data_IF_476267697483
#
_entry.id   IF_476267697483
#
_cell.length_a   1.000
_cell.length_b   1.000
_cell.length_c   1.000
_cell.angle_alpha   90.00
_cell.angle_beta   90.00
_cell.angle_gamma   90.00
#
_symmetry.space_group_name_H-M   'P 1'
#
loop_
_entity.id
_entity.type
_entity.pdbx_description
1 polymer ?
#
# COMPACT_ATOMS: atom_id res chain seq x y z
N UNK A 1 11.97 -10.87 8.69
CA UNK A 1 12.13 -9.65 10.20
C UNK A 1 12.98 -10.80 10.86
N UNK A 2 12.80 -11.89 11.09
CA UNK A 2 13.88 -12.40 11.64
C UNK A 2 15.60 -11.69 12.23
N UNK A 3 15.94 -10.87 11.29
CA UNK A 3 17.39 -10.25 11.35
C UNK A 3 17.27 -8.92 12.04
N UNK A 4 16.43 -8.56 12.12
CA UNK A 4 16.54 -6.87 12.62
C UNK A 4 15.77 -6.03 11.76
N UNK A 5 15.39 -6.38 10.37
CA UNK A 5 15.69 -5.61 9.37
C UNK A 5 14.28 -5.38 8.88
N UNK A 6 13.63 -4.28 8.45
CA UNK A 6 12.44 -3.84 8.30
C UNK A 6 12.26 -4.13 6.70
N UNK A 7 11.04 -4.76 6.48
CA UNK A 7 10.75 -5.16 4.78
C UNK A 7 9.75 -4.47 4.41
N UNK A 8 10.29 -3.69 3.08
CA UNK A 8 10.00 -2.44 2.68
C UNK A 8 9.69 -3.51 1.12
N UNK A 9 8.36 -2.76 -0.06
CA UNK A 9 7.99 -3.82 -0.88
C UNK A 9 7.18 -2.27 -2.17
N UNK A 10 7.19 -2.07 -3.19
CA UNK A 10 6.52 -0.92 -3.99
C UNK A 10 6.61 -1.32 -5.44
N UNK A 11 7.02 -1.98 -5.81
CA UNK A 11 7.25 -1.77 -7.45
C UNK A 11 6.53 -2.87 -8.00
N UNK A 12 5.61 -2.06 -9.10
CA UNK A 12 4.80 -2.72 -10.17
C UNK A 12 3.42 -2.66 -9.17
N UNK A 13 2.89 -2.14 -7.73
CA UNK A 13 1.93 -2.07 -7.09
C UNK A 13 0.66 -1.32 -7.65
N UNK A 14 -0.19 -1.74 -8.26
CA UNK A 14 -1.22 -0.78 -8.28
C UNK A 14 -3.00 -1.34 -7.08
N UNK A 15 -3.49 -0.75 -7.94
CA UNK A 15 -5.10 -0.63 -6.98
C UNK A 15 -5.37 -2.20 -6.49
N UNK A 16 -4.95 -2.80 -7.41
CA UNK A 16 -5.79 -4.36 -7.92
C UNK A 16 -4.92 -5.10 -6.77
N UNK A 17 -3.61 -4.76 -6.64
CA UNK A 17 -2.41 -6.07 -6.30
C UNK A 17 -2.38 -5.34 -4.70
N UNK A 18 -2.25 -4.26 -4.45
CA UNK A 18 -1.88 -3.52 -3.17
C UNK A 18 -2.42 -4.38 -1.93
N UNK A 19 -3.76 -4.75 -1.81
CA UNK A 19 -4.25 -4.96 -0.95
C UNK A 19 -3.59 -6.64 0.13
N UNK A 20 -3.44 -7.83 -0.91
CA UNK A 20 -2.53 -8.55 -0.70
C UNK A 20 -1.05 -8.51 0.00
N UNK A 21 -0.25 -7.34 -0.59
CA UNK A 21 0.67 -7.33 0.44
C UNK A 21 0.58 -6.58 1.24
N UNK A 22 -0.26 -5.48 1.19
CA UNK A 22 -0.15 -4.37 2.51
C UNK A 22 -0.78 -5.67 3.96
N UNK A 23 -1.53 -6.60 3.21
CA UNK A 23 -1.82 -7.81 4.72
C UNK A 23 -0.80 -8.65 5.06
N UNK A 24 0.59 -8.46 4.50
CA UNK A 24 1.80 -9.28 5.30
C UNK A 24 2.34 -8.51 5.99
N UNK A 25 2.19 -9.07 7.57
CA UNK A 25 2.37 -8.53 8.75
C UNK A 25 4.36 -8.17 8.83
N UNK A 26 4.79 -8.48 8.33
CA UNK A 26 6.36 -7.99 7.96
C UNK A 26 6.42 -6.84 6.98
N UNK A 27 5.45 -6.62 6.24
CA UNK A 27 5.78 -5.22 5.45
C UNK A 27 5.10 -4.20 6.15
N UNK A 28 6.80 -3.02 6.74
CA UNK A 28 6.39 -2.07 7.07
C UNK A 28 6.15 -0.78 5.98
N UNK A 29 6.46 -1.17 4.55
CA UNK A 29 6.26 0.32 3.94
C UNK A 29 6.07 -0.01 2.89
N UNK A 30 5.03 0.26 1.86
CA UNK A 30 4.68 0.38 0.37
C UNK A 30 5.43 1.86 -0.36
N UNK A 31 6.12 1.81 -1.23
CA UNK A 31 6.95 2.96 -1.76
C UNK A 31 6.72 2.65 -3.74
N UNK A 32 5.29 3.15 -3.76
CA UNK A 32 4.27 2.98 -4.73
C UNK A 32 4.84 4.63 -5.89
N UNK A 33 5.40 4.37 -7.03
CA UNK A 33 5.51 5.61 -7.91
C UNK A 33 4.61 5.89 -9.23
N UNK A 34 4.88 4.88 -10.32
CA UNK A 34 4.45 5.00 -11.36
C UNK A 34 3.02 5.02 -11.86
N UNK A 35 2.20 3.92 -10.80
CA UNK A 35 1.06 4.04 -10.50
C UNK A 35 0.43 5.02 -10.43
N UNK A 36 0.72 5.72 -8.82
CA UNK A 36 0.18 6.55 -8.65
C UNK A 36 0.25 7.73 -9.39
N UNK A 37 1.42 8.31 -10.25
CA UNK A 37 1.55 9.17 -11.14
C UNK A 37 0.46 8.96 -12.31
N UNK A 38 0.57 7.78 -12.98
CA UNK A 38 -0.33 7.33 -13.69
C UNK A 38 -1.99 8.00 -13.79
N UNK A 39 -2.09 7.50 -12.35
CA UNK A 39 -3.61 7.25 -12.14
C UNK A 39 -4.11 9.05 -12.00
N UNK A 40 -2.83 9.63 -11.64
CA UNK A 40 -3.00 11.14 -11.15
C UNK A 40 -3.41 11.59 -12.09
N UNK A 41 -3.11 11.56 -13.27
CA UNK A 41 -3.10 12.21 -14.69
C UNK A 41 -4.43 12.11 -14.57
N UNK A 42 -5.55 11.57 -14.37
CA UNK A 42 -6.78 11.43 -14.77
C UNK A 42 -7.79 11.99 -13.38
N UNK A 43 -7.58 11.36 -12.06
CA UNK A 43 -8.29 11.70 -10.84
C UNK A 43 -7.69 12.79 -10.12
N UNK A 44 -6.26 13.00 -10.09
CA UNK A 44 -5.74 14.26 -9.63
C UNK A 44 -4.63 13.55 -8.36
N UNK A 45 -3.69 13.99 -8.26
CA UNK A 45 -2.72 12.76 -7.02
C UNK A 45 -3.14 12.62 -5.87
N UNK A 46 -3.80 13.97 -5.10
CA UNK A 46 -4.58 14.22 -3.99
C UNK A 46 -5.62 12.62 -3.77
N UNK A 47 -6.23 12.36 -4.82
CA UNK A 47 -7.21 11.33 -5.05
C UNK A 47 -6.61 10.05 -4.96
N UNK A 48 -5.55 9.90 -5.79
CA UNK A 48 -4.99 8.90 -6.21
C UNK A 48 -3.89 8.37 -4.91
N UNK A 49 -3.34 9.00 -4.23
CA UNK A 49 -2.72 8.49 -2.93
C UNK A 49 -4.02 8.26 -2.25
N UNK A 50 -4.91 9.22 -1.95
CA UNK A 50 -5.76 8.94 -0.84
C UNK A 50 -6.94 7.34 -1.07
N UNK A 51 -6.98 7.06 -2.44
CA UNK A 51 -7.74 5.56 -2.57
C UNK A 51 -6.53 4.39 -2.16
N UNK A 52 -5.37 5.06 -2.30
CA UNK A 52 -4.13 3.91 -2.48
C UNK A 52 -4.05 3.33 -1.07
N UNK A 53 -3.97 4.86 -0.13
CA UNK A 53 -4.16 4.85 1.70
C UNK A 53 -5.13 3.94 2.07
N UNK A 54 -6.42 4.30 1.37
CA UNK A 54 -7.78 3.74 2.06
C UNK A 54 -7.32 2.24 1.46
N UNK A 55 -6.92 1.41 0.76
CA UNK A 55 -6.99 0.43 0.47
C UNK A 55 -6.14 -0.53 1.17
N UNK A 56 -4.81 0.27 1.26
CA UNK A 56 -3.94 -0.24 2.27
C UNK A 56 -4.20 0.06 3.65
N UNK A 57 -4.77 0.50 4.20
CA UNK A 57 -5.96 0.69 5.73
C UNK A 57 -6.28 -0.51 5.87
N UNK A 58 -7.88 -0.95 4.33
CA UNK A 58 -8.66 -1.31 4.97
C UNK A 58 -8.16 -2.80 4.95
N UNK A 59 -7.12 -3.49 3.85
CA UNK A 59 -6.23 -4.39 4.05
C UNK A 59 -5.62 -5.04 5.39
N UNK A 60 -4.73 -3.57 5.84
CA UNK A 60 -4.42 -4.17 7.59
C UNK A 60 -5.27 -4.39 8.46
N UNK A 61 -6.37 -3.57 8.01
CA UNK A 61 -7.45 -3.59 9.30
C UNK A 61 -8.05 -5.28 9.18
N UNK A 62 -8.81 -5.79 8.08
CA UNK A 62 -9.18 -6.96 7.48
C UNK A 62 -7.89 -7.84 8.21
N UNK A 63 -6.45 -7.64 8.36
CA UNK A 63 -5.70 -8.72 8.65
C UNK A 63 -5.44 -9.07 10.09
N UNK A 64 -5.63 -7.09 11.08
CA UNK A 64 -5.26 -7.87 12.40
C UNK A 64 -5.83 -7.07 13.15
N UNK A 65 -7.02 -6.09 12.68
CA UNK A 65 -8.12 -5.46 13.76
C UNK A 65 -7.72 -3.91 13.80
N UNK A 66 -8.58 -3.38 14.59
CA UNK A 66 -8.75 -1.86 14.51
C UNK A 66 -7.36 -1.68 15.56
N UNK A 67 -6.29 -0.70 14.62
CA UNK A 67 -5.16 -0.36 15.31
C UNK A 67 -3.37 -0.76 14.97
N UNK A 68 -3.48 -0.74 14.17
CA UNK A 68 -2.11 -1.19 13.07
C UNK A 68 -1.72 0.32 12.54
#
# INVERSE_FOLDING_TARGET
>A
HSLGLEVHAGHGITFDTVKPLAAFPEVMELNIGHFLIGEAIFVGLPTAMAEMRRLMIEARTEAFGIGA
#
